data_IF_403062340591
#
_entry.id   IF_403062340591
#
_cell.length_a   1.000
_cell.length_b   1.000
_cell.length_c   1.000
_cell.angle_alpha   90.00
_cell.angle_beta   90.00
_cell.angle_gamma   90.00
#
_symmetry.space_group_name_H-M   'P 1'
#
loop_
_entity.id
_entity.type
_entity.pdbx_description
1 polymer ?
#
# COMPACT_ATOMS: atom_id res chain seq x y z
N UNK A 1 -22.19 22.16 -1.47
CA UNK A 1 -20.77 22.51 -1.61
C UNK A 1 -20.59 21.03 -1.88
N UNK A 2 -19.21 20.02 -1.91
CA UNK A 2 -19.43 19.18 -2.31
C UNK A 2 -18.10 18.42 -1.55
N UNK A 3 -17.80 17.28 -1.22
CA UNK A 3 -16.57 17.23 -0.44
C UNK A 3 -16.02 15.56 -1.69
N UNK A 4 -14.25 16.18 -1.68
CA UNK A 4 -14.20 15.12 -2.11
C UNK A 4 -12.82 14.42 -1.93
N UNK A 5 -12.53 12.90 -1.99
CA UNK A 5 -11.50 12.41 -1.36
C UNK A 5 -10.22 12.83 -2.75
N UNK A 6 -8.83 13.41 -1.92
CA UNK A 6 -7.89 14.14 -2.85
C UNK A 6 -7.16 12.98 -2.78
N UNK A 7 -6.52 12.55 -1.83
CA UNK A 7 -5.30 11.86 -1.93
C UNK A 7 -5.38 10.62 -0.64
N UNK A 8 -4.79 9.79 -0.59
CA UNK A 8 -4.70 8.73 0.46
C UNK A 8 -3.03 8.55 0.90
N UNK A 9 -3.05 9.18 2.15
CA UNK A 9 -1.44 8.79 2.70
C UNK A 9 -1.48 7.62 3.52
N UNK A 10 0.08 7.12 3.38
CA UNK A 10 0.66 6.27 4.30
C UNK A 10 1.94 6.83 5.25
N UNK A 11 1.72 6.77 6.33
CA UNK A 11 2.67 7.21 7.45
C UNK A 11 3.84 6.38 7.08
N UNK A 12 4.54 6.37 7.57
CA UNK A 12 6.05 5.65 7.16
C UNK A 12 7.30 5.65 7.85
N UNK A 13 7.65 4.55 8.41
CA UNK A 13 8.80 4.86 9.17
C UNK A 13 10.23 5.21 8.39
N UNK A 14 10.35 4.41 7.20
CA UNK A 14 11.42 4.33 5.82
C UNK A 14 10.85 4.55 5.33
N UNK A 15 11.30 5.76 4.08
CA UNK A 15 10.89 5.75 2.77
C UNK A 15 11.59 4.61 1.96
N UNK A 16 12.73 4.29 1.90
CA UNK A 16 13.32 3.52 1.01
C UNK A 16 12.60 1.82 1.24
N UNK A 17 12.33 1.85 1.94
CA UNK A 17 12.16 0.05 2.40
C UNK A 17 10.34 0.00 1.61
N UNK A 18 9.65 1.60 2.33
CA UNK A 18 8.16 1.44 2.21
C UNK A 18 8.23 1.36 0.43
N UNK A 19 8.99 2.53 -0.06
CA UNK A 19 8.58 2.16 -1.62
C UNK A 19 9.08 0.89 -2.26
N UNK A 20 10.19 0.30 -1.58
CA UNK A 20 10.49 -0.68 -2.43
C UNK A 20 9.09 -1.98 -2.36
N UNK A 21 8.45 -2.24 -1.39
CA UNK A 21 7.54 -2.35 -1.09
C UNK A 21 6.35 -2.39 -2.54
N UNK A 22 6.21 -0.85 -2.57
CA UNK A 22 4.81 -0.41 -3.51
C UNK A 22 5.39 -0.81 -4.97
N UNK A 23 6.89 -0.90 -5.18
CA UNK A 23 7.50 -1.03 -6.73
C UNK A 23 7.50 -2.48 -7.09
N UNK A 24 7.53 -3.21 -5.87
CA UNK A 24 7.35 -4.71 -6.20
C UNK A 24 5.93 -5.15 -6.06
N UNK A 25 5.15 -4.62 -5.59
CA UNK A 25 3.56 -4.59 -6.03
C UNK A 25 3.41 -4.13 -7.13
N UNK A 26 3.93 -3.15 -8.10
CA UNK A 26 3.62 -3.20 -8.91
C UNK A 26 3.69 -1.46 -9.24
N UNK A 27 3.74 -0.65 -8.49
CA UNK A 27 3.48 0.58 -8.64
C UNK A 27 4.66 1.28 -9.72
N UNK A 28 4.73 2.63 -10.34
CA UNK A 28 5.56 3.19 -10.89
C UNK A 28 5.79 4.14 -10.09
N UNK A 29 6.79 4.04 -9.18
CA UNK A 29 7.60 4.89 -8.24
C UNK A 29 8.88 5.86 -8.92
N UNK A 30 9.26 6.92 -8.65
CA UNK A 30 10.83 7.38 -9.32
C UNK A 30 11.41 6.54 -8.71
N UNK A 31 12.49 6.09 -9.61
CA UNK A 31 14.27 5.56 -8.68
C UNK A 31 14.48 6.23 -7.96
N UNK A 32 14.50 8.11 -7.86
CA UNK A 32 14.95 8.86 -7.33
C UNK A 32 14.64 9.75 -5.94
N UNK A 33 13.56 8.87 -5.28
CA UNK A 33 12.25 9.08 -4.89
C UNK A 33 12.51 8.90 -2.65
N UNK A 34 13.43 7.65 -3.01
CA UNK A 34 14.15 7.03 -1.63
C UNK A 34 14.57 7.97 -0.56
N UNK A 35 15.35 9.03 -0.67
CA UNK A 35 15.63 10.30 0.14
C UNK A 35 14.56 11.28 0.43
N UNK A 36 13.54 11.10 -0.11
CA UNK A 36 13.19 12.10 0.14
C UNK A 36 11.74 12.35 0.93
N UNK A 37 11.09 13.07 2.05
CA UNK A 37 10.00 13.06 3.57
C UNK A 37 8.73 13.01 2.50
N UNK A 38 8.40 13.26 2.08
CA UNK A 38 6.79 13.28 0.50
C UNK A 38 7.22 12.28 -0.41
N UNK A 39 6.19 11.47 -0.94
CA UNK A 39 6.16 11.17 -2.30
C UNK A 39 4.92 10.61 -2.52
N UNK A 40 4.53 11.24 -3.81
CA UNK A 40 3.37 11.13 -4.22
C UNK A 40 2.97 10.58 -5.62
N UNK A 41 2.30 9.51 -5.57
CA UNK A 41 2.05 8.49 -7.16
C UNK A 41 0.58 9.42 -7.51
N UNK A 42 0.57 9.60 -8.63
CA UNK A 42 -1.10 9.47 -9.03
C UNK A 42 -0.97 8.52 -10.11
N UNK A 43 -2.18 7.57 -9.61
CA UNK A 43 -2.99 6.58 -9.87
C UNK A 43 -4.04 6.51 -11.37
N UNK A 44 -3.50 6.10 -12.65
CA UNK A 44 -4.23 6.00 -13.71
C UNK A 44 -6.18 6.61 -13.53
N UNK A 45 -7.04 6.19 -12.27
CA UNK A 45 -8.29 6.08 -11.94
C UNK A 45 -8.06 7.89 -11.38
N UNK A 46 -7.23 8.50 -11.12
CA UNK A 46 -7.29 10.03 -10.67
C UNK A 46 -6.85 9.83 -9.26
N UNK A 47 -6.72 9.08 -8.28
CA UNK A 47 -6.58 8.78 -7.21
C UNK A 47 -4.77 9.07 -7.06
N UNK A 48 -4.47 9.53 -5.82
CA UNK A 48 -3.35 9.67 -5.50
C UNK A 48 -3.30 9.15 -4.41
N UNK A 49 -1.59 8.15 -4.16
CA UNK A 49 -1.63 8.22 -3.14
C UNK A 49 -0.31 8.41 -3.01
N UNK A 50 -0.08 8.55 -1.35
CA UNK A 50 1.25 9.17 -1.08
C UNK A 50 2.32 8.75 0.48
N UNK A 51 3.43 8.75 0.01
CA UNK A 51 4.10 8.67 1.34
C UNK A 51 5.01 9.31 1.84
N UNK A 52 4.63 9.69 3.56
CA UNK A 52 5.29 10.59 4.27
C UNK A 52 6.05 10.07 5.39
N UNK A 53 7.19 10.57 6.19
CA UNK A 53 7.68 9.99 7.15
C UNK A 53 7.92 11.31 8.01
N UNK A 54 8.05 12.85 7.57
CA UNK A 54 7.70 14.03 8.69
C UNK A 54 5.99 14.45 8.86
N UNK A 55 5.32 14.26 7.75
CA UNK A 55 3.64 15.05 8.14
C UNK A 55 3.46 15.14 9.48
N UNK A 56 3.42 14.25 10.51
CA UNK A 56 2.73 14.00 11.34
C UNK A 56 4.21 14.09 12.47
N UNK A 57 4.96 14.61 12.70
CA UNK A 57 5.78 15.23 13.74
C UNK A 57 5.80 16.82 13.41
N UNK A 58 5.59 16.82 12.05
CA UNK A 58 5.94 18.44 11.79
C UNK A 58 4.50 19.35 12.04
N UNK A 59 3.49 18.31 12.11
CA UNK A 59 1.93 19.38 12.39
C UNK A 59 1.13 19.13 12.98
N UNK A 60 1.22 17.78 13.69
CA UNK A 60 0.18 16.84 14.44
C UNK A 60 1.04 16.79 15.66
N UNK A 61 0.49 17.48 17.04
CA UNK A 61 1.14 17.77 18.23
C UNK A 61 0.50 16.49 18.94
N UNK A 62 -0.33 16.09 18.66
CA UNK A 62 -1.28 14.78 19.19
C UNK A 62 -1.64 13.45 18.40
N UNK A 63 -0.19 13.17 18.02
CA UNK A 63 0.20 12.44 17.02
C UNK A 63 0.41 11.09 17.72
N UNK A 64 -0.32 9.71 17.47
CA UNK A 64 0.20 8.52 18.60
C UNK A 64 0.39 7.81 17.71
N UNK A 65 1.57 6.49 17.80
CA UNK A 65 1.69 5.32 17.61
C UNK A 65 0.69 4.86 17.01
N UNK A 66 0.97 3.41 15.47
CA UNK A 66 -0.59 2.88 15.70
C UNK A 66 -0.45 1.48 16.65
N UNK A 67 -1.17 0.98 16.92
CA UNK A 67 -1.41 0.02 17.63
C UNK A 67 -2.77 -0.86 16.99
N UNK A 68 -2.69 -2.11 17.53
CA UNK A 68 -3.60 -2.81 16.96
C UNK A 68 -3.89 -3.46 15.13
N UNK A 69 -5.12 -4.07 14.64
CA UNK A 69 -4.89 -4.79 13.38
C UNK A 69 -5.13 -3.47 12.46
N UNK A 70 -5.30 -3.35 11.52
CA UNK A 70 -5.61 -2.42 10.35
C UNK A 70 -7.14 -1.59 10.90
N UNK A 71 -7.05 -0.40 10.29
CA UNK A 71 -8.71 0.48 10.32
C UNK A 71 -8.57 0.73 8.99
N UNK A 72 -8.07 0.67 7.76
CA UNK A 72 -7.68 1.01 6.78
C UNK A 72 -7.61 0.03 5.62
N UNK A 73 -8.30 -0.29 4.63
CA UNK A 73 -7.43 -1.31 3.51
C UNK A 73 -7.10 -0.60 2.72
N UNK A 74 -6.21 -0.47 1.73
CA UNK A 74 -5.90 0.04 0.32
C UNK A 74 -5.85 -1.19 -0.20
N UNK A 75 -6.37 -0.87 -1.37
CA UNK A 75 -6.79 -2.36 -2.30
C UNK A 75 -5.96 -1.76 -3.64
N UNK A 76 -5.52 -2.86 -4.08
CA UNK A 76 -5.06 -2.60 -5.44
C UNK A 76 -5.74 -3.98 -6.25
N UNK A 77 -6.28 -3.19 -7.60
CA UNK A 77 -6.72 -3.67 -8.33
C UNK A 77 -5.42 -4.54 -9.60
N UNK A 78 -5.63 -5.85 -10.22
CA UNK A 78 -4.67 -6.19 -10.69
C UNK A 78 -5.36 -7.00 -11.75
N UNK A 79 -4.55 -7.24 -13.02
CA UNK A 79 -5.28 -7.83 -14.17
C UNK A 79 -5.93 -8.77 -14.41
N UNK A 80 -5.92 -9.91 -13.92
CA UNK A 80 -6.43 -11.41 -13.63
C UNK A 80 -5.73 -11.75 -12.15
N UNK A 81 -6.68 -13.46 -11.95
CA UNK A 81 -5.98 -14.03 -10.60
C UNK A 81 -4.78 -14.31 -11.01
N UNK A 82 -3.89 -14.68 -12.29
CA UNK A 82 -2.50 -15.16 -12.03
C UNK A 82 -1.74 -13.95 -11.73
N UNK A 83 -1.89 -12.58 -11.81
CA UNK A 83 -1.26 -11.48 -11.28
C UNK A 83 -1.68 -11.36 -10.07
N UNK A 84 -2.48 -11.83 -8.84
CA UNK A 84 -2.34 -11.81 -7.60
C UNK A 84 -1.90 -12.82 -7.49
N UNK A 85 -1.56 -13.92 -8.05
CA UNK A 85 -0.80 -15.33 -7.48
C UNK A 85 0.36 -15.23 -7.60
N UNK A 86 1.24 -14.59 -8.74
CA UNK A 86 2.49 -13.96 -9.00
C UNK A 86 2.84 -12.70 -8.06
N UNK A 87 2.33 -11.60 -7.58
CA UNK A 87 2.27 -10.62 -7.01
C UNK A 87 2.32 -11.65 -5.39
N UNK A 88 1.70 -12.01 -5.04
CA UNK A 88 1.95 -12.53 -3.40
C UNK A 88 2.63 -13.45 -4.09
N UNK A 89 3.29 -14.43 -4.76
CA UNK A 89 4.67 -14.89 -4.45
C UNK A 89 5.91 -14.11 -4.51
N UNK A 90 5.93 -12.95 -5.36
CA UNK A 90 7.24 -12.56 -4.98
C UNK A 90 7.32 -11.86 -3.78
N UNK A 91 6.30 -10.94 -3.40
CA UNK A 91 6.32 -10.26 -1.99
C UNK A 91 7.10 -11.29 -1.47
N UNK A 92 5.95 -12.12 -0.89
CA UNK A 92 6.41 -13.33 0.41
C UNK A 92 7.79 -13.92 -0.08
N UNK A 93 8.23 -13.95 -1.38
CA UNK A 93 9.81 -14.53 -1.44
C UNK A 93 10.94 -13.15 -1.24
N UNK A 94 10.21 -11.83 -1.20
CA UNK A 94 10.91 -10.93 -0.95
C UNK A 94 11.30 -10.79 1.02
N UNK A 95 10.65 -12.05 1.63
CA UNK A 95 10.02 -11.98 3.17
C UNK A 95 9.33 -10.95 3.92
N UNK A 96 8.25 -10.02 2.99
CA UNK A 96 7.32 -9.96 3.51
C UNK A 96 6.24 -10.72 3.89
N UNK A 97 5.43 -10.14 5.04
CA UNK A 97 4.19 -10.93 5.62
C UNK A 97 3.02 -11.31 4.61
N UNK A 98 3.25 -12.54 4.18
CA UNK A 98 1.15 -12.89 3.77
C UNK A 98 1.04 -13.44 4.69
N UNK A 99 -0.04 -11.85 4.74
CA UNK A 99 -1.23 -11.91 6.06
C UNK A 99 -2.04 -12.74 5.44
N UNK A 100 -2.48 -13.08 4.36
CA UNK A 100 -3.43 -14.09 3.52
C UNK A 100 -3.27 -14.51 2.12
N UNK A 101 -3.23 -15.36 2.34
CA UNK A 101 -2.87 -16.44 1.22
C UNK A 101 -3.70 -16.28 0.12
N UNK A 102 -3.59 -16.34 -1.41
CA UNK A 102 -5.08 -16.10 -2.45
C UNK A 102 -5.87 -16.89 -2.16
N UNK A 103 -7.39 -16.35 -2.08
CA UNK A 103 -8.32 -16.83 -2.53
C UNK A 103 -9.77 -16.59 -2.94
N UNK A 104 -10.71 -17.05 -3.52
CA UNK A 104 -11.96 -16.49 -3.94
C UNK A 104 -13.00 -16.06 -2.64
N UNK A 105 -13.32 -15.10 -2.99
CA UNK A 105 -14.77 -14.65 -2.15
C UNK A 105 -16.31 -15.40 -2.46
N UNK A 106 -16.94 -15.19 -1.40
CA UNK A 106 -18.11 -15.68 -1.86
C UNK A 106 -18.57 -14.70 -2.90
N UNK A 107 -18.47 -14.04 -3.00
CA UNK A 107 -18.93 -12.98 -3.97
C UNK A 107 -18.33 -12.65 -5.82
N UNK A 108 -17.09 -13.99 -5.85
CA UNK A 108 -16.65 -14.70 -6.80
C UNK A 108 -15.11 -13.61 -6.99
N UNK A 109 -15.13 -12.78 -6.53
CA UNK A 109 -13.27 -11.71 -6.44
C UNK A 109 -12.30 -12.79 -5.72
N UNK A 110 -11.42 -12.41 -6.74
CA UNK A 110 -10.05 -13.22 -5.93
C UNK A 110 -9.45 -12.28 -5.40
N UNK A 111 -8.53 -12.53 -4.58
CA UNK A 111 -7.56 -11.70 -3.33
C UNK A 111 -6.90 -12.42 -2.65
N UNK A 112 -5.95 -11.67 -2.14
CA UNK A 112 -4.88 -12.02 -1.56
C UNK A 112 -4.40 -10.76 0.02
N UNK A 113 -3.89 -10.75 1.17
CA UNK A 113 -3.41 -9.56 1.64
C UNK A 113 -1.79 -10.12 2.12
N UNK A 114 -1.15 -8.60 2.15
CA UNK A 114 -0.08 -8.73 1.83
C UNK A 114 0.43 -7.56 3.08
N UNK A 115 1.50 -7.28 3.67
CA UNK A 115 1.84 -6.40 4.91
C UNK A 115 3.27 -5.80 4.39
N UNK A 116 2.74 -4.24 4.09
CA UNK A 116 3.84 -3.83 3.52
C UNK A 116 4.75 -3.34 5.04
N UNK A 117 5.78 -2.78 4.70
CA UNK A 117 7.02 -2.76 5.99
C UNK A 117 6.78 -2.11 7.11
N UNK A 118 6.14 -1.20 7.58
CA UNK A 118 4.90 -1.01 7.98
C UNK A 118 3.69 -1.19 9.08
N UNK A 119 3.83 -2.70 8.83
CA UNK A 119 2.36 -3.10 9.11
C UNK A 119 1.39 -2.78 8.21
N UNK A 120 1.42 -2.34 7.61
CA UNK A 120 0.02 -1.80 6.76
C UNK A 120 -0.19 -2.78 6.16
N UNK A 121 -1.81 -3.24 6.27
CA UNK A 121 -2.03 -4.21 5.41
C UNK A 121 -2.93 -4.13 4.20
N UNK A 122 -2.16 -4.20 2.81
CA UNK A 122 -3.39 -4.25 1.53
C UNK A 122 -3.57 -5.45 0.84
N UNK A 123 -4.68 -4.83 0.41
CA UNK A 123 -5.42 -6.19 -0.67
C UNK A 123 -4.91 -5.81 -1.76
N UNK A 124 -4.48 -7.30 -2.73
CA UNK A 124 -4.46 -7.01 -4.01
C UNK A 124 -5.49 -8.03 -4.34
N UNK A 125 -6.37 -7.84 -5.68
CA UNK A 125 -7.34 -8.23 -6.01
C UNK A 125 -7.87 -8.56 -7.77
N UNK A 126 -8.56 -9.41 -7.97
CA UNK A 126 -8.68 -9.44 -9.18
C UNK A 126 -10.22 -10.33 -9.62
N UNK A 127 -10.58 -9.64 -10.03
CA UNK A 127 -12.20 -10.24 -10.94
C UNK A 127 -12.18 -11.75 -11.08
#
# INVERSE_FOLDING_TARGET
MSVQLSMVGLVVGDMARSLAFYRRLGLDIPADADDRPHVEVRMANGVTLFWDTAFAKAYDPNREPPSGGYRMLPEFFLADRGAVDATYATLTGRGYRGHRAPFETAFGAYMAMVDDPDGNTVLITAG
#
